data_IF_809016541841
#
_entry.id   IF_809016541841
#
_cell.length_a   1.000
_cell.length_b   1.000
_cell.length_c   1.000
_cell.angle_alpha   90.00
_cell.angle_beta   90.00
_cell.angle_gamma   90.00
#
_symmetry.space_group_name_H-M   'P 1'
#
loop_
_entity.id
_entity.type
_entity.pdbx_description
1 polymer ?
#
# COMPACT_ATOMS: atom_id res chain seq x y z
N UNK A 1 47.92 -35.00 -20.89
CA UNK A 1 46.63 -34.13 -19.80
C UNK A 1 45.97 -32.79 -20.81
N UNK A 2 44.99 -33.53 -21.58
CA UNK A 2 44.05 -32.70 -22.44
C UNK A 2 43.08 -32.48 -22.07
N UNK A 3 42.28 -32.08 -21.26
CA UNK A 3 41.01 -31.18 -20.73
C UNK A 3 40.10 -31.07 -22.20
N UNK A 4 39.21 -31.93 -22.13
CA UNK A 4 37.87 -31.46 -23.20
C UNK A 4 36.94 -30.98 -22.72
N UNK A 5 36.71 -29.78 -23.16
CA UNK A 5 35.89 -28.85 -22.84
C UNK A 5 34.84 -29.10 -23.94
N UNK A 6 33.57 -29.68 -23.23
CA UNK A 6 32.71 -30.11 -23.94
C UNK A 6 31.73 -28.84 -24.07
N UNK A 7 31.55 -28.24 -24.88
CA UNK A 7 30.72 -27.10 -25.30
C UNK A 7 29.43 -27.84 -24.84
N UNK A 8 28.50 -27.68 -23.83
CA UNK A 8 27.07 -28.12 -24.00
C UNK A 8 26.62 -26.95 -24.86
N UNK A 9 26.06 -27.06 -25.70
CA UNK A 9 25.08 -26.25 -27.32
C UNK A 9 23.86 -26.40 -26.41
N UNK A 10 23.54 -25.41 -25.62
CA UNK A 10 21.73 -25.37 -25.44
C UNK A 10 21.19 -25.26 -26.47
N UNK A 11 20.70 -26.37 -27.04
CA UNK A 11 19.57 -26.18 -28.30
C UNK A 11 18.25 -25.22 -27.81
N UNK A 12 18.67 -23.55 -28.33
CA UNK A 12 17.66 -22.32 -27.80
C UNK A 12 16.41 -22.67 -28.30
N UNK A 13 16.09 -23.83 -29.39
CA UNK A 13 14.98 -24.23 -30.61
C UNK A 13 13.97 -24.93 -29.06
N UNK A 14 14.17 -25.57 -27.93
CA UNK A 14 13.06 -25.92 -27.47
C UNK A 14 12.57 -24.86 -26.08
N UNK A 15 13.37 -23.71 -26.01
CA UNK A 15 12.49 -22.79 -24.83
C UNK A 15 11.87 -21.91 -25.57
N UNK A 16 11.86 -21.62 -27.04
CA UNK A 16 11.12 -20.54 -27.92
C UNK A 16 9.50 -21.31 -28.51
N UNK A 17 9.09 -22.46 -28.09
CA UNK A 17 8.35 -23.37 -28.32
C UNK A 17 7.30 -23.56 -27.10
N UNK A 18 8.10 -23.39 -25.98
CA UNK A 18 7.18 -23.05 -24.79
C UNK A 18 6.77 -22.06 -24.23
N UNK A 19 6.86 -20.91 -24.60
CA UNK A 19 6.77 -19.47 -24.00
C UNK A 19 5.60 -18.56 -24.86
N UNK A 20 5.49 -19.35 -25.96
CA UNK A 20 4.77 -18.64 -26.92
C UNK A 20 3.12 -19.24 -26.47
N UNK A 21 2.78 -18.56 -25.54
CA UNK A 21 0.69 -19.23 -25.22
C UNK A 21 0.29 -18.68 -23.84
N UNK A 22 -0.77 -18.72 -23.64
CA UNK A 22 -1.70 -18.29 -22.79
C UNK A 22 -1.06 -18.30 -20.79
N UNK A 23 0.03 -19.04 -20.74
CA UNK A 23 0.97 -19.15 -19.77
C UNK A 23 1.47 -17.80 -20.09
N UNK A 24 2.49 -17.20 -20.57
CA UNK A 24 3.37 -16.34 -20.94
C UNK A 24 2.57 -15.25 -20.50
N UNK A 25 1.21 -14.89 -20.95
CA UNK A 25 0.46 -13.59 -20.55
C UNK A 25 0.33 -13.52 -19.40
N UNK A 26 0.27 -14.61 -18.71
CA UNK A 26 -0.28 -14.66 -17.66
C UNK A 26 1.01 -14.58 -16.30
N UNK A 27 2.14 -15.11 -16.89
CA UNK A 27 3.50 -14.87 -16.21
C UNK A 27 3.89 -13.10 -16.48
N UNK A 28 3.56 -12.94 -17.53
CA UNK A 28 3.90 -11.21 -18.31
C UNK A 28 3.38 -10.25 -17.09
N UNK A 29 1.92 -10.27 -17.14
CA UNK A 29 0.85 -9.51 -16.68
C UNK A 29 -0.05 -9.40 -15.09
N UNK A 30 0.39 -10.98 -14.69
CA UNK A 30 -0.37 -11.32 -13.27
C UNK A 30 0.22 -11.33 -12.85
N UNK A 31 1.22 -12.99 -12.81
CA UNK A 31 2.43 -13.07 -11.70
C UNK A 31 3.68 -12.56 -11.33
N UNK A 32 3.98 -12.14 -12.43
CA UNK A 32 5.55 -10.31 -12.23
C UNK A 32 5.39 -9.80 -12.12
N UNK A 33 4.23 -8.60 -12.05
CA UNK A 33 3.62 -7.22 -10.91
C UNK A 33 3.27 -7.94 -9.58
N UNK A 34 2.92 -9.19 -9.20
CA UNK A 34 2.10 -9.24 -8.45
C UNK A 34 3.60 -9.51 -7.44
N UNK A 35 4.72 -10.53 -7.86
CA UNK A 35 5.67 -10.18 -7.43
C UNK A 35 6.45 -9.38 -6.92
N UNK A 36 6.91 -8.49 -7.94
CA UNK A 36 7.43 -7.20 -7.74
C UNK A 36 6.83 -6.42 -6.67
N UNK A 37 5.42 -6.33 -6.85
CA UNK A 37 5.02 -5.79 -5.85
C UNK A 37 4.32 -6.04 -4.37
N UNK A 38 5.21 -7.22 -4.47
CA UNK A 38 4.87 -8.24 -2.92
C UNK A 38 6.36 -7.69 -2.26
N UNK A 39 7.07 -7.88 -3.07
CA UNK A 39 8.77 -7.82 -3.11
C UNK A 39 8.57 -5.74 -2.13
N UNK A 40 7.88 -5.22 -3.27
CA UNK A 40 8.02 -3.29 -2.98
C UNK A 40 7.61 -3.51 -1.68
N UNK A 41 6.10 -4.25 -1.41
CA UNK A 41 5.60 -4.24 -0.27
C UNK A 41 6.54 -3.80 1.03
N UNK A 42 6.96 -5.04 1.12
CA UNK A 42 8.22 -5.33 2.18
C UNK A 42 8.99 -4.02 2.67
N UNK A 43 9.38 -3.00 1.42
CA UNK A 43 10.36 -2.26 1.42
C UNK A 43 9.76 -0.85 1.73
N UNK A 44 8.05 -0.16 0.97
CA UNK A 44 7.92 0.58 1.11
C UNK A 44 6.89 1.00 2.11
N UNK A 45 5.71 0.09 2.58
CA UNK A 45 4.70 0.03 3.61
C UNK A 45 4.14 -0.95 3.91
N UNK A 46 4.91 -2.29 5.11
CA UNK A 46 4.22 -3.07 5.54
C UNK A 46 3.16 -3.11 6.34
N UNK A 47 2.72 -2.49 5.97
CA UNK A 47 1.28 -2.47 6.24
C UNK A 47 0.13 -3.69 5.91
N UNK A 48 -0.36 -4.73 6.01
CA UNK A 48 -1.30 -5.50 6.07
C UNK A 48 -2.54 -5.21 4.75
N UNK A 49 -3.25 -3.63 4.76
CA UNK A 49 -3.73 -3.49 4.21
C UNK A 49 -3.56 -3.16 3.02
N UNK A 50 -1.70 -2.55 2.80
CA UNK A 50 -1.51 -2.65 1.33
C UNK A 50 -0.60 -3.93 0.41
N UNK A 51 -1.23 -5.04 1.39
CA UNK A 51 -0.67 -6.64 0.86
C UNK A 51 -1.38 -7.14 -0.15
N UNK A 52 -3.13 -6.84 0.85
CA UNK A 52 -3.93 -7.60 0.04
C UNK A 52 -4.41 -7.98 -1.24
N UNK A 53 -4.37 -6.78 -2.05
CA UNK A 53 -4.39 -7.01 -3.64
C UNK A 53 -3.30 -7.99 -4.37
N UNK A 54 -2.25 -7.28 -4.06
CA UNK A 54 -1.05 -8.20 -4.36
C UNK A 54 -1.37 -9.99 -4.02
N UNK A 55 -1.43 -10.04 -2.90
CA UNK A 55 -1.60 -11.40 -2.90
C UNK A 55 -2.79 -12.03 -3.54
N UNK A 56 -3.92 -11.72 -3.40
CA UNK A 56 -5.50 -11.84 -4.53
C UNK A 56 -4.49 -11.95 -6.13
N UNK A 57 -4.02 -11.12 -6.29
CA UNK A 57 -3.57 -11.61 -7.83
C UNK A 57 -2.73 -12.86 -8.16
N UNK A 58 -1.23 -12.72 -7.13
CA UNK A 58 -0.85 -13.73 -7.03
C UNK A 58 -1.34 -15.56 -6.76
N UNK A 59 -2.20 -15.41 -5.83
CA UNK A 59 -2.65 -16.90 -5.62
C UNK A 59 -3.62 -16.95 -6.87
N UNK A 60 -4.60 -16.12 -7.20
CA UNK A 60 -5.11 -16.00 -8.95
C UNK A 60 -4.22 -16.72 -9.58
N UNK A 61 -3.25 -16.00 -10.29
CA UNK A 61 -2.74 -16.37 -11.40
C UNK A 61 -1.23 -18.00 -10.94
N UNK A 62 -1.45 -17.88 -10.00
CA UNK A 62 -1.23 -19.06 -9.56
C UNK A 62 -1.99 -20.26 -9.84
N UNK A 63 -3.30 -20.26 -9.57
CA UNK A 63 -4.54 -20.76 -9.64
C UNK A 63 -4.67 -21.46 -11.02
N UNK A 64 -4.42 -20.06 -12.27
CA UNK A 64 -4.36 -20.25 -13.15
C UNK A 64 -3.74 -20.83 -13.95
N UNK A 65 -2.29 -20.87 -13.30
CA UNK A 65 -0.77 -21.22 -14.07
C UNK A 65 -0.60 -22.83 -13.44
N UNK A 66 -1.96 -23.36 -12.55
CA UNK A 66 -1.85 -24.68 -12.18
C UNK A 66 -2.75 -25.65 -13.21
N UNK A 67 -4.10 -24.83 -13.08
CA UNK A 67 -4.84 -25.45 -14.39
C UNK A 67 -4.37 -25.82 -15.81
N UNK A 68 -3.82 -24.52 -16.33
CA UNK A 68 -3.12 -24.85 -17.47
C UNK A 68 -2.14 -26.12 -17.91
N UNK A 69 -1.28 -26.20 -16.31
CA UNK A 69 -0.23 -27.36 -16.18
C UNK A 69 -1.07 -28.69 -16.40
N UNK A 70 -2.55 -28.74 -16.17
CA UNK A 70 -3.04 -30.23 -15.89
C UNK A 70 -2.16 -30.67 -14.64
N UNK A 71 -1.79 -30.20 -13.54
CA UNK A 71 -1.27 -30.30 -12.80
C UNK A 71 -2.65 -31.56 -11.72
N UNK A 72 -2.05 -32.61 -11.09
CA UNK A 72 -2.81 -33.57 -10.17
C UNK A 72 -3.67 -32.75 -9.49
N UNK A 73 -5.32 -32.83 -9.52
CA UNK A 73 -5.96 -32.16 -8.12
C UNK A 73 -5.87 -32.32 -6.99
N UNK A 74 -4.86 -33.19 -6.55
CA UNK A 74 -4.65 -33.07 -5.12
C UNK A 74 -3.14 -31.77 -4.62
N UNK A 75 -2.57 -31.44 -5.84
CA UNK A 75 -1.77 -30.76 -5.81
C UNK A 75 -3.10 -28.76 -6.05
N UNK A 76 -3.07 -28.95 -7.08
CA UNK A 76 -4.26 -27.68 -6.88
C UNK A 76 -5.47 -27.46 -5.56
N UNK A 77 -5.97 -28.66 -5.30
CA UNK A 77 -6.77 -28.69 -3.57
C UNK A 77 -5.46 -27.87 -2.57
N UNK A 78 -4.76 -28.44 -2.59
CA UNK A 78 -3.66 -28.01 -1.20
C UNK A 78 -3.53 -26.65 -1.14
N UNK A 79 -3.06 -25.76 -2.56
CA UNK A 79 -2.66 -24.45 -2.58
C UNK A 79 -4.15 -23.88 -2.61
N UNK A 80 -5.13 -24.30 -3.12
CA UNK A 80 -6.27 -23.53 -2.90
C UNK A 80 -6.91 -23.55 -1.43
N UNK A 81 -6.47 -24.69 -0.45
CA UNK A 81 -6.83 -24.85 0.87
C UNK A 81 -6.15 -23.77 1.60
N UNK A 82 -4.47 -23.88 1.21
CA UNK A 82 -3.36 -22.93 1.76
C UNK A 82 -4.11 -21.41 1.70
N UNK A 83 -4.39 -20.28 0.89
CA UNK A 83 -5.10 -19.74 1.35
C UNK A 83 -5.87 -19.32 2.13
N UNK A 84 -6.83 -19.97 1.88
CA UNK A 84 -8.02 -20.51 3.49
C UNK A 84 -7.72 -20.85 4.72
N UNK A 85 -6.85 -21.61 4.74
CA UNK A 85 -6.29 -21.88 5.67
C UNK A 85 -5.77 -20.33 6.29
N UNK A 86 -4.76 -19.68 5.95
CA UNK A 86 -4.34 -18.64 5.95
C UNK A 86 -4.98 -17.66 6.37
N UNK A 87 -6.08 -17.33 5.77
CA UNK A 87 -7.25 -16.41 5.81
C UNK A 87 -8.07 -17.09 7.56
N UNK A 88 -8.33 -18.27 7.57
CA UNK A 88 -8.62 -18.71 8.92
C UNK A 88 -7.75 -18.63 9.98
N UNK A 89 -6.99 -18.79 9.94
CA UNK A 89 -6.08 -18.82 10.86
C UNK A 89 -5.97 -17.03 11.22
N UNK A 90 -5.51 -16.16 10.40
CA UNK A 90 -5.12 -14.56 10.83
C UNK A 90 -6.56 -14.35 11.34
N UNK A 91 -8.07 -14.81 10.54
CA UNK A 91 -9.18 -14.21 11.22
C UNK A 91 -9.08 -15.03 13.09
N UNK A 92 -8.69 -16.03 13.15
CA UNK A 92 -8.59 -16.59 14.71
C UNK A 92 -8.11 -15.85 15.33
N UNK A 93 -6.40 -15.29 14.65
CA UNK A 93 -5.48 -14.55 15.39
C UNK A 93 -6.40 -13.55 15.82
N UNK A 94 -6.61 -12.75 14.91
CA UNK A 94 -7.08 -11.42 14.73
C UNK A 94 -8.80 -11.35 16.10
N UNK A 95 -9.23 -12.74 16.48
CA UNK A 95 -10.51 -12.46 17.24
C UNK A 95 -9.78 -12.80 18.47
N UNK A 96 -8.60 -13.92 18.46
CA UNK A 96 -8.52 -14.32 19.95
C UNK A 96 -7.49 -13.02 20.43
N UNK A 97 -7.23 -11.80 19.81
CA UNK A 97 -6.34 -10.59 19.73
C UNK A 97 -7.72 -9.64 20.49
N UNK A 98 -8.73 -10.00 20.26
CA UNK A 98 -10.10 -9.10 20.75
C UNK A 98 -10.29 -8.31 19.27
N UNK A 99 -9.93 -8.45 18.07
CA UNK A 99 -10.02 -7.12 17.20
C UNK A 99 -11.25 -7.89 15.94
N UNK A 100 -12.23 -6.83 16.45
CA UNK A 100 -14.03 -7.18 15.28
C UNK A 100 -13.11 -7.63 14.19
N UNK A 101 -13.80 -8.74 13.77
CA UNK A 101 -13.75 -9.01 11.99
C UNK A 101 -14.10 -8.16 11.27
N UNK A 102 -15.77 -7.84 11.95
CA UNK A 102 -16.46 -6.42 11.34
C UNK A 102 -16.19 -5.18 11.89
N UNK A 103 -16.50 -4.40 11.05
CA UNK A 103 -16.32 -2.79 11.84
C UNK A 103 -17.49 -2.72 12.08
N UNK A 104 -18.71 -2.91 13.30
CA UNK A 104 -19.89 -2.49 13.04
C UNK A 104 -20.59 -0.45 12.42
N UNK A 105 -21.37 -0.37 11.92
CA UNK A 105 -21.46 0.79 11.85
C UNK A 105 -21.24 2.01 12.78
N UNK A 106 -20.30 3.01 12.69
CA UNK A 106 -20.20 4.38 13.87
C UNK A 106 -21.53 4.45 14.26
N UNK A 107 -21.70 5.08 15.26
CA UNK A 107 -22.49 5.95 16.03
C UNK A 107 -23.19 7.21 14.79
N UNK A 108 -22.61 7.95 13.94
CA UNK A 108 -23.19 8.95 13.42
C UNK A 108 -23.19 8.78 12.17
N UNK A 109 -24.72 8.60 11.37
CA UNK A 109 -24.70 8.01 10.22
C UNK A 109 -23.83 6.67 9.84
N UNK A 110 -23.41 5.91 10.56
CA UNK A 110 -22.57 4.98 10.09
C UNK A 110 -20.93 5.16 10.28
N UNK A 111 -21.02 6.41 10.32
CA UNK A 111 -19.64 6.82 10.36
C UNK A 111 -18.58 7.10 11.68
N UNK A 112 -17.29 6.06 11.95
CA UNK A 112 -17.31 6.01 13.06
C UNK A 112 -16.24 7.70 13.46
N UNK A 113 -16.52 8.19 14.94
CA UNK A 113 -16.19 9.39 15.16
C UNK A 113 -14.37 9.38 15.26
N UNK A 114 -14.10 10.72 14.18
CA UNK A 114 -12.91 11.40 13.88
C UNK A 114 -12.09 10.79 15.63
N UNK A 115 -10.82 10.71 15.14
CA UNK A 115 -10.43 10.87 16.33
C UNK A 115 -9.59 12.16 16.69
N UNK A 116 -9.91 12.57 17.39
CA UNK A 116 -9.47 14.52 17.90
C UNK A 116 -8.51 14.24 18.85
N UNK A 117 -7.62 15.17 18.22
CA UNK A 117 -5.74 15.55 18.27
C UNK A 117 -6.17 16.92 19.33
N UNK A 118 -5.06 17.02 20.11
CA UNK A 118 -5.08 18.43 20.80
C UNK A 118 -3.97 19.21 19.96
N UNK A 119 -4.52 20.22 19.62
CA UNK A 119 -3.54 21.33 18.61
C UNK A 119 -3.83 22.52 19.91
N UNK A 120 -2.56 23.04 19.18
CA UNK A 120 -2.07 24.39 19.80
C UNK A 120 -2.10 25.62 19.04
N UNK A 121 -2.26 26.95 19.35
CA UNK A 121 -1.97 28.64 18.58
C UNK A 121 -0.94 28.29 18.44
N UNK A 122 -0.74 28.52 17.23
CA UNK A 122 1.03 28.78 16.35
C UNK A 122 0.73 30.44 15.87
N UNK A 123 1.59 31.07 16.07
CA UNK A 123 1.12 32.67 15.51
C UNK A 123 2.10 32.92 14.24
N UNK A 124 2.15 32.97 13.81
CA UNK A 124 3.13 33.79 12.48
C UNK A 124 3.75 34.87 12.40
N UNK A 125 4.97 35.50 11.09
CA UNK A 125 5.35 36.43 11.92
C UNK A 125 4.41 37.91 11.36
N UNK A 126 3.53 37.17 10.34
CA UNK A 126 2.26 37.91 9.68
C UNK A 126 0.68 38.45 10.94
N UNK A 127 1.65 37.71 12.28
CA UNK A 127 0.21 37.63 13.32
C UNK A 127 -0.87 36.62 12.63
N UNK A 128 -0.75 35.93 12.05
CA UNK A 128 -2.02 34.94 11.19
C UNK A 128 -1.99 33.53 12.45
N UNK A 129 -2.60 33.15 13.13
CA UNK A 129 -3.24 32.28 13.77
C UNK A 129 -3.50 30.76 13.37
N UNK A 130 -3.20 29.87 13.81
CA UNK A 130 -2.77 28.73 13.15
C UNK A 130 -2.92 27.63 14.04
N UNK A 131 -3.82 26.42 14.21
CA UNK A 131 -3.92 25.66 14.73
C UNK A 131 -3.02 24.25 13.91
N UNK A 132 -2.40 24.04 15.49
CA UNK A 132 -1.34 22.63 14.74
C UNK A 132 -1.44 21.74 16.02
N UNK A 133 -1.32 20.61 15.32
CA UNK A 133 -1.78 19.21 16.32
C UNK A 133 -0.20 19.21 17.19
N UNK A 134 -0.21 19.15 18.62
CA UNK A 134 0.77 19.01 19.49
C UNK A 134 1.55 17.51 19.41
N UNK A 135 0.77 16.92 18.15
CA UNK A 135 1.10 15.43 18.22
C UNK A 135 0.88 14.66 16.80
N UNK A 136 1.92 14.76 15.92
CA UNK A 136 1.24 13.88 14.13
C UNK A 136 0.97 14.39 13.49
N UNK A 137 0.20 14.36 12.33
CA UNK A 137 0.29 15.00 11.53
C UNK A 137 -1.35 15.45 10.98
N UNK A 138 -2.09 15.48 12.28
CA UNK A 138 -3.41 15.34 12.08
C UNK A 138 -3.84 16.31 12.21
N UNK A 139 -4.15 17.60 11.19
CA UNK A 139 -4.97 18.68 11.04
C UNK A 139 -5.92 18.55 10.58
N UNK A 140 -6.88 17.82 10.06
CA UNK A 140 -7.94 18.02 9.38
C UNK A 140 -8.95 18.06 10.09
N UNK A 141 -8.93 17.78 11.04
CA UNK A 141 -10.07 17.38 12.20
C UNK A 141 -9.92 18.59 13.11
N UNK A 142 -8.99 19.76 13.14
CA UNK A 142 -8.48 21.10 14.12
C UNK A 142 -9.41 22.29 13.57
N UNK A 143 -9.69 23.03 13.89
CA UNK A 143 -10.07 24.57 14.10
C UNK A 143 -9.51 25.31 12.85
N UNK A 144 -10.48 25.38 11.85
CA UNK A 144 -9.57 26.28 10.80
C UNK A 144 -9.19 27.71 10.66
N UNK A 145 -7.88 27.78 10.15
CA UNK A 145 -7.34 27.68 9.79
C UNK A 145 -6.28 26.65 10.77
N UNK A 146 -5.95 25.37 9.96
CA UNK A 146 -4.72 24.40 10.57
C UNK A 146 -3.61 23.50 9.71
N UNK A 147 -2.48 23.63 10.07
CA UNK A 147 -1.38 23.12 9.34
C UNK A 147 -0.88 21.63 10.21
N UNK A 148 -0.40 20.58 9.50
CA UNK A 148 0.25 19.93 10.47
C UNK A 148 1.86 20.39 10.33
N UNK A 149 2.14 21.27 9.39
CA UNK A 149 3.80 21.67 9.39
C UNK A 149 3.36 23.30 9.54
N UNK A 150 4.08 23.87 10.86
CA UNK A 150 3.82 25.53 10.82
C UNK A 150 5.08 26.12 10.18
N UNK A 151 5.08 27.36 9.75
CA UNK A 151 6.05 28.16 8.84
C UNK A 151 6.00 29.57 9.70
N UNK A 152 6.88 30.10 10.19
CA UNK A 152 6.90 31.38 10.27
C UNK A 152 6.61 32.68 9.46
N UNK A 153 6.79 32.11 7.96
CA UNK A 153 6.72 33.34 7.01
C UNK A 153 5.11 32.93 6.29
N UNK A 154 4.68 31.83 6.22
CA UNK A 154 3.04 32.10 6.14
C UNK A 154 2.09 33.12 6.40
N UNK A 155 1.49 33.54 5.16
CA UNK A 155 0.60 34.71 5.29
C UNK A 155 -0.47 34.59 4.36
N UNK A 156 -1.31 35.89 4.30
CA UNK A 156 -2.29 35.65 3.70
C UNK A 156 -1.99 36.02 2.40
N UNK A 157 -2.49 35.31 1.32
CA UNK A 157 -2.28 35.98 -0.04
C UNK A 157 -3.09 37.29 -0.34
N UNK A 158 -3.79 37.51 -0.06
CA UNK A 158 -4.21 38.94 0.24
C UNK A 158 -5.14 39.30 1.37
N UNK A 159 -4.13 40.65 1.88
CA UNK A 159 -4.90 41.27 3.37
C UNK A 159 -5.76 41.45 2.92
N UNK A 160 -6.45 40.80 4.82
CA UNK A 160 -7.85 40.79 5.45
C UNK A 160 -8.62 39.66 4.46
N UNK A 161 -8.38 39.23 3.83
CA UNK A 161 -9.37 37.95 2.90
C UNK A 161 -8.80 36.35 3.03
N UNK A 162 -9.14 35.72 3.78
CA UNK A 162 -8.89 34.84 4.36
C UNK A 162 -9.53 33.75 3.03
N UNK A 163 -10.29 33.97 2.14
CA UNK A 163 -10.75 33.28 1.03
C UNK A 163 -9.54 33.20 -0.09
N UNK A 164 -8.89 34.13 -0.22
CA UNK A 164 -7.84 34.48 -1.08
C UNK A 164 -6.71 33.26 -1.05
N UNK A 165 -6.94 32.50 0.09
CA UNK A 165 -5.80 31.30 -0.24
C UNK A 165 -4.29 32.05 0.68
N UNK A 166 -3.00 31.69 1.04
CA UNK A 166 -1.75 31.48 1.93
C UNK A 166 -1.12 31.40 1.05
N UNK A 167 0.53 32.25 1.49
CA UNK A 167 1.51 32.10 0.75
C UNK A 167 2.94 32.06 1.43
N UNK A 168 4.21 31.57 1.35
CA UNK A 168 4.90 31.43 2.23
C UNK A 168 5.74 32.79 1.62
N UNK A 169 6.13 33.54 2.78
CA UNK A 169 7.04 34.46 2.04
C UNK A 169 8.50 34.28 1.58
N UNK A 170 9.40 34.78 0.70
CA UNK A 170 10.25 34.28 0.34
C UNK A 170 11.33 34.49 2.03
N UNK A 171 12.56 33.42 1.65
CA UNK A 171 13.57 34.21 2.63
C UNK A 171 14.32 35.01 2.72
N UNK A 172 14.08 36.12 3.72
CA UNK A 172 14.88 37.00 3.50
C UNK A 172 16.64 36.99 2.57
N UNK A 173 16.99 37.63 2.09
CA UNK A 173 18.65 37.64 1.88
C UNK A 173 19.20 37.95 3.12
N UNK A 174 20.17 36.65 3.54
CA UNK A 174 21.07 37.30 4.56
C UNK A 174 22.53 38.34 3.83
#
# INVERSE_FOLDING_TARGET
MGINFGVILFNGSKIKSRLSGPTMWLWVFVLFPSLIALAAWFVTAPAPRFAAGTIWFLTLGLSVAMLQNHMPAKRIYLLLLAPCFIFVFWTGISLAKGRPLWQTPGTDAGLHPLRTVETKIFTTDSMLQLHVPVKGIQSWDSALPATPEPDKRLKLLKPDEPTGGFIIAPSSPN
#
